data_IF_864194852706
#
_entry.id   IF_864194852706
#
_cell.length_a   1.000
_cell.length_b   1.000
_cell.length_c   1.000
_cell.angle_alpha   90.00
_cell.angle_beta   90.00
_cell.angle_gamma   90.00
#
_symmetry.space_group_name_H-M   'P 1'
#
loop_
_entity.id
_entity.type
_entity.pdbx_description
1 polymer ?
#
# COMPACT_ATOMS: atom_id res chain seq x y z
N UNK A 1 27.34 -8.49 -13.06
CA UNK A 1 27.88 -7.69 -12.27
C UNK A 1 27.37 -6.64 -12.79
N UNK A 2 27.07 -5.31 -12.10
CA UNK A 2 26.63 -4.06 -12.31
C UNK A 2 28.03 -3.25 -13.25
N UNK A 3 27.60 -2.89 -14.06
CA UNK A 3 27.96 -1.54 -14.94
C UNK A 3 28.09 0.29 -13.97
N UNK A 4 28.97 0.61 -14.60
CA UNK A 4 29.39 2.25 -14.27
C UNK A 4 28.12 3.28 -14.23
N UNK A 5 27.22 2.56 -15.75
CA UNK A 5 25.92 2.98 -15.46
C UNK A 5 24.93 2.94 -14.46
N UNK A 6 24.85 1.78 -14.14
CA UNK A 6 23.89 0.84 -13.11
C UNK A 6 24.12 1.87 -11.97
N UNK A 7 25.62 1.76 -11.64
CA UNK A 7 25.74 2.19 -10.27
C UNK A 7 25.59 4.14 -10.25
N UNK A 8 25.84 4.48 -11.42
CA UNK A 8 25.86 6.29 -11.85
C UNK A 8 23.62 6.42 -11.61
N UNK A 9 23.05 5.22 -12.11
CA UNK A 9 21.76 4.90 -11.99
C UNK A 9 21.11 4.87 -10.17
N UNK A 10 22.23 4.41 -9.74
CA UNK A 10 21.51 4.16 -8.48
C UNK A 10 22.38 5.43 -7.24
N UNK A 11 23.13 6.02 -7.92
CA UNK A 11 23.72 7.40 -7.33
C UNK A 11 22.24 8.16 -6.98
N UNK A 12 22.01 8.60 -8.70
CA UNK A 12 20.79 9.08 -8.80
C UNK A 12 19.32 9.08 -8.12
N UNK A 13 19.31 7.63 -8.24
CA UNK A 13 17.62 7.59 -7.58
C UNK A 13 18.03 8.10 -6.27
N UNK A 14 19.24 7.25 -5.22
CA UNK A 14 19.75 7.70 -3.89
C UNK A 14 19.40 9.09 -3.65
N UNK A 15 20.31 10.20 -4.35
CA UNK A 15 20.04 11.67 -4.24
C UNK A 15 18.54 12.29 -4.61
N UNK A 16 18.08 11.72 -5.38
CA UNK A 16 16.55 12.16 -5.19
C UNK A 16 15.55 11.82 -4.11
N UNK A 17 15.92 10.92 -3.59
CA UNK A 17 15.40 10.53 -2.28
C UNK A 17 15.97 11.10 -0.78
N UNK A 18 17.59 11.35 -0.68
CA UNK A 18 18.39 12.14 0.05
C UNK A 18 18.79 13.11 -0.40
N UNK A 19 18.06 14.17 -0.66
CA UNK A 19 19.02 15.74 -1.35
C UNK A 19 20.08 16.13 -0.56
N UNK A 20 19.84 16.29 0.78
CA UNK A 20 20.66 16.97 1.82
C UNK A 20 22.02 16.30 1.76
N UNK A 21 22.42 14.67 1.35
CA UNK A 21 23.28 14.03 0.98
C UNK A 21 23.86 14.75 0.01
N UNK A 22 23.85 15.62 -0.89
CA UNK A 22 24.64 15.61 -2.22
C UNK A 22 26.23 15.59 -2.00
N UNK A 23 26.28 16.49 -0.88
CA UNK A 23 27.68 16.96 -0.57
C UNK A 23 28.61 16.60 0.59
N UNK A 24 27.69 15.14 0.51
CA UNK A 24 28.79 13.71 1.51
C UNK A 24 28.85 13.05 0.48
N UNK A 25 27.95 13.14 -0.88
CA UNK A 25 28.79 12.28 -1.97
C UNK A 25 29.32 12.57 -2.82
N UNK A 26 30.02 13.53 -2.17
CA UNK A 26 30.84 14.32 -3.76
C UNK A 26 31.90 13.20 -4.20
N UNK A 27 32.80 12.92 -3.45
CA UNK A 27 33.67 12.10 -3.70
C UNK A 27 33.28 10.29 -4.23
N UNK A 28 32.22 10.04 -3.72
CA UNK A 28 31.22 8.64 -4.55
C UNK A 28 30.86 9.08 -6.00
N UNK A 29 30.74 10.32 -6.24
CA UNK A 29 30.25 11.08 -7.52
C UNK A 29 31.38 10.59 -8.29
N UNK A 30 32.54 11.91 -7.30
CA UNK A 30 33.34 11.38 -8.52
C UNK A 30 34.31 10.37 -8.86
N UNK A 31 34.34 9.27 -7.86
CA UNK A 31 35.06 7.85 -8.11
C UNK A 31 34.21 7.39 -9.17
N UNK A 32 32.56 7.37 -9.32
CA UNK A 32 31.88 6.48 -10.54
C UNK A 32 31.93 7.05 -11.48
N UNK A 33 32.13 8.78 -11.58
CA UNK A 33 32.10 9.08 -12.61
C UNK A 33 33.59 9.05 -13.81
N UNK A 34 34.48 8.37 -13.07
CA UNK A 34 35.65 8.31 -13.68
C UNK A 34 36.63 7.12 -13.26
N UNK A 35 35.55 6.30 -12.78
CA UNK A 35 36.13 4.60 -12.82
C UNK A 35 35.32 3.84 -14.37
N UNK A 36 35.90 3.20 -14.95
CA UNK A 36 35.82 2.29 -15.78
C UNK A 36 34.97 0.58 -15.15
N UNK A 37 34.27 0.39 -15.66
CA UNK A 37 32.91 -0.88 -14.99
C UNK A 37 34.25 -1.96 -14.44
N UNK A 38 34.98 -2.61 -14.92
CA UNK A 38 35.98 -3.47 -14.21
C UNK A 38 36.54 -3.08 -13.29
N UNK A 39 37.03 -1.62 -12.82
CA UNK A 39 37.87 -1.48 -11.85
C UNK A 39 36.76 -1.04 -10.62
N UNK A 40 35.31 -0.79 -10.64
CA UNK A 40 34.49 -0.37 -9.59
C UNK A 40 34.78 -1.42 -8.64
N UNK A 41 34.85 -2.16 -8.50
CA UNK A 41 35.05 -3.54 -7.79
C UNK A 41 36.43 -4.14 -7.67
N UNK A 42 37.79 -3.82 -8.14
CA UNK A 42 38.55 -4.40 -8.09
C UNK A 42 39.63 -3.51 -6.83
N UNK A 43 40.12 -4.44 -5.76
CA UNK A 43 40.37 -4.26 -4.38
C UNK A 43 41.61 -3.77 -4.81
N UNK A 44 42.59 -3.47 -5.92
CA UNK A 44 43.96 -3.22 -6.62
C UNK A 44 43.48 -1.80 -7.09
N UNK A 45 42.23 -1.33 -7.09
CA UNK A 45 42.21 0.06 -7.73
C UNK A 45 42.70 0.94 -6.22
N UNK A 46 43.59 1.58 -5.98
CA UNK A 46 44.13 2.40 -4.84
C UNK A 46 43.33 3.69 -5.11
N UNK A 47 42.67 3.74 -5.58
CA UNK A 47 41.59 4.92 -5.63
C UNK A 47 40.90 4.89 -5.18
N UNK A 48 39.59 3.82 -4.97
CA UNK A 48 38.95 3.02 -4.36
C UNK A 48 38.10 1.69 -4.82
N UNK A 49 37.15 1.33 -4.40
CA UNK A 49 36.54 0.45 -4.62
C UNK A 49 35.27 0.23 -3.95
N UNK A 50 34.13 -0.31 -4.80
CA UNK A 50 32.81 -0.16 -4.31
C UNK A 50 32.65 -1.68 -3.42
N UNK A 51 32.23 -1.67 -1.70
CA UNK A 51 31.79 -2.84 -0.94
C UNK A 51 30.62 -3.09 -0.88
N UNK A 52 30.08 -3.63 -0.69
CA UNK A 52 28.54 -3.96 0.04
C UNK A 52 28.43 -4.37 1.70
N UNK A 53 27.71 -3.90 2.60
CA UNK A 53 27.29 -4.20 3.96
C UNK A 53 25.70 -4.50 3.98
N UNK A 54 25.46 -4.84 5.23
CA UNK A 54 24.01 -5.16 5.72
C UNK A 54 24.03 -4.51 7.48
N UNK A 55 22.50 -3.79 7.21
CA UNK A 55 22.08 -3.38 8.76
C UNK A 55 21.17 -4.71 8.56
N UNK A 56 20.92 -5.83 10.00
CA UNK A 56 19.89 -6.70 10.13
C UNK A 56 19.26 -5.96 11.34
N UNK A 57 18.28 -6.14 11.40
CA UNK A 57 17.52 -5.56 12.43
C UNK A 57 16.35 -6.92 12.72
N UNK A 58 16.06 -7.12 14.09
CA UNK A 58 15.84 -7.84 14.87
C UNK A 58 14.31 -6.97 15.09
N UNK A 59 13.45 -6.65 14.55
CA UNK A 59 12.08 -6.29 14.58
C UNK A 59 11.12 -6.91 16.30
N UNK A 60 11.14 -7.89 16.35
CA UNK A 60 10.40 -8.15 18.07
C UNK A 60 11.63 -7.52 18.82
N UNK A 61 12.92 -7.40 19.07
CA UNK A 61 13.34 -7.03 20.15
C UNK A 61 14.06 -5.75 19.98
N UNK A 62 14.05 -4.83 18.95
CA UNK A 62 14.26 -3.56 18.39
C UNK A 62 16.26 -3.86 18.38
N UNK A 63 16.93 -4.96 17.88
CA UNK A 63 18.33 -4.63 17.92
C UNK A 63 18.58 -4.99 16.45
N UNK A 64 20.06 -4.78 16.58
CA UNK A 64 20.87 -4.61 15.12
C UNK A 64 21.98 -5.33 15.20
N UNK A 65 22.74 -6.59 14.06
CA UNK A 65 23.39 -7.82 14.58
C UNK A 65 24.73 -6.96 13.75
N UNK A 66 25.43 -7.22 15.07
CA UNK A 66 27.26 -6.31 15.24
C UNK A 66 28.23 -7.34 14.77
N UNK A 67 29.25 -7.72 14.04
CA UNK A 67 30.43 -7.71 13.95
C UNK A 67 31.53 -7.46 14.77
N UNK A 68 32.51 -8.38 15.46
CA UNK A 68 33.78 -7.83 15.97
C UNK A 68 34.56 -7.57 14.46
N UNK A 69 35.31 -6.61 14.14
CA UNK A 69 36.28 -6.72 13.16
C UNK A 69 37.46 -7.03 13.93
N UNK A 70 38.04 -7.53 13.49
CA UNK A 70 39.48 -8.20 14.26
C UNK A 70 40.58 -7.22 14.21
N UNK A 71 41.01 -6.42 13.03
CA UNK A 71 42.27 -5.67 12.55
C UNK A 71 41.63 -4.28 13.18
N UNK A 72 40.48 -3.58 13.30
CA UNK A 72 39.86 -2.50 13.69
C UNK A 72 39.44 -2.38 15.10
N UNK A 73 39.65 -3.66 15.78
CA UNK A 73 38.96 -4.05 17.40
C UNK A 73 37.48 -3.16 17.97
N UNK A 74 36.90 -3.17 16.29
CA UNK A 74 34.97 -2.59 16.52
C UNK A 74 34.17 -3.27 15.92
N UNK A 75 33.13 -2.84 16.86
CA UNK A 75 31.80 -3.32 16.45
C UNK A 75 30.85 -2.77 14.74
N UNK A 76 30.71 -3.79 14.17
CA UNK A 76 30.76 -3.00 12.90
C UNK A 76 29.68 -3.95 12.40
N UNK A 77 28.49 -3.49 11.36
CA UNK A 77 27.43 -4.66 10.34
C UNK A 77 28.76 -5.31 9.26
N UNK A 78 27.75 -6.48 9.15
CA UNK A 78 28.46 -7.58 8.08
C UNK A 78 28.36 -6.90 6.95
N UNK A 79 29.70 -7.31 6.65
CA UNK A 79 29.94 -7.00 4.83
C UNK A 79 31.24 -7.15 4.62
N UNK A 80 31.34 -7.04 3.25
CA UNK A 80 32.68 -6.69 2.67
C UNK A 80 32.72 -6.77 1.01
N UNK A 81 34.33 -6.96 0.51
CA UNK A 81 34.15 -6.74 -0.87
C UNK A 81 33.05 -7.59 -1.57
N UNK A 82 32.97 -7.16 -2.63
CA UNK A 82 31.75 -7.67 -3.62
C UNK A 82 33.14 -8.36 -4.79
N UNK A 83 32.61 -9.99 -5.36
CA UNK A 83 33.60 -10.64 -5.86
C UNK A 83 33.21 -10.85 -7.21
N UNK A 84 33.98 -11.32 -8.21
CA UNK A 84 33.92 -11.29 -9.61
C UNK A 84 32.43 -12.56 -9.66
N UNK A 85 32.06 -13.40 -8.77
CA UNK A 85 31.56 -14.52 -8.92
C UNK A 85 30.22 -13.87 -8.35
N UNK A 86 29.77 -12.75 -7.92
CA UNK A 86 28.70 -11.89 -7.50
C UNK A 86 27.64 -11.74 -8.60
N UNK A 87 26.78 -12.32 -8.51
CA UNK A 87 25.61 -11.75 -9.84
C UNK A 87 25.16 -10.31 -9.48
N UNK A 88 24.84 -9.99 -8.27
CA UNK A 88 25.10 -8.30 -8.17
C UNK A 88 25.61 -8.32 -6.52
N UNK A 89 25.61 -6.74 -6.45
CA UNK A 89 26.75 -6.36 -5.07
C UNK A 89 25.17 -6.26 -4.01
N UNK A 90 23.83 -6.86 -4.54
CA UNK A 90 23.23 -7.59 -3.46
C UNK A 90 23.68 -9.15 -3.20
N UNK A 91 23.48 -9.55 -4.20
CA UNK A 91 24.73 -11.21 -3.92
C UNK A 91 25.41 -11.07 -3.00
N UNK A 92 26.43 -10.28 -3.39
CA UNK A 92 27.68 -10.18 -2.81
C UNK A 92 27.50 -9.58 -0.98
N UNK A 93 26.51 -9.04 -0.52
CA UNK A 93 26.24 -9.09 0.66
C UNK A 93 24.97 -9.67 1.11
N UNK A 94 25.13 -10.96 0.62
CA UNK A 94 24.33 -11.72 0.65
C UNK A 94 24.90 -12.63 1.19
N UNK A 95 26.08 -13.42 0.30
CA UNK A 95 27.24 -13.73 0.65
C UNK A 95 27.88 -13.69 1.91
N UNK A 96 28.62 -12.28 1.69
CA UNK A 96 29.13 -11.92 3.33
C UNK A 96 28.13 -12.00 4.41
N UNK A 97 26.58 -11.39 4.01
CA UNK A 97 26.24 -11.92 5.39
C UNK A 97 26.67 -13.53 5.78
N UNK A 98 26.02 -14.65 5.40
CA UNK A 98 26.78 -16.09 5.46
C UNK A 98 27.14 -16.32 5.74
N UNK A 99 28.67 -15.83 5.06
CA UNK A 99 30.36 -15.64 5.68
C UNK A 99 30.27 -15.43 6.88
N UNK A 100 29.88 -14.34 7.38
CA UNK A 100 30.59 -13.62 8.70
C UNK A 100 29.20 -14.26 10.00
N UNK A 101 28.14 -14.52 9.99
CA UNK A 101 26.67 -14.81 10.28
C UNK A 101 26.54 -15.70 10.36
N UNK A 102 26.34 -16.92 9.47
CA UNK A 102 25.59 -17.77 9.35
C UNK A 102 24.01 -18.12 8.96
N UNK A 103 23.64 -16.66 9.06
CA UNK A 103 22.40 -16.41 8.69
C UNK A 103 22.08 -16.48 6.88
N UNK A 104 21.29 -17.39 6.93
CA UNK A 104 20.66 -17.55 5.58
C UNK A 104 19.80 -16.51 4.44
N UNK A 105 19.67 -16.18 3.42
CA UNK A 105 19.38 -15.53 2.20
C UNK A 105 17.59 -15.49 2.94
N UNK A 106 16.84 -16.97 3.11
CA UNK A 106 15.44 -16.92 3.91
C UNK A 106 15.10 -16.23 4.48
N UNK A 107 16.19 -15.98 6.07
CA UNK A 107 16.27 -15.70 7.09
C UNK A 107 15.61 -14.57 7.27
N UNK A 108 16.28 -13.65 5.72
CA UNK A 108 16.40 -12.40 5.81
C UNK A 108 15.32 -11.81 4.73
N UNK A 109 14.78 -10.28 4.89
CA UNK A 109 14.03 -9.75 4.38
C UNK A 109 14.26 -8.50 3.77
N UNK A 110 14.98 -8.24 2.53
CA UNK A 110 15.60 -6.66 2.47
C UNK A 110 13.87 -5.58 2.66
N UNK A 111 14.35 -4.38 2.93
CA UNK A 111 13.89 -3.68 3.09
C UNK A 111 14.95 -2.17 2.09
N UNK A 112 13.91 -1.95 1.07
CA UNK A 112 14.43 -0.77 0.54
C UNK A 112 13.66 0.73 0.49
N UNK A 113 14.53 1.49 0.32
CA UNK A 113 14.18 3.15 0.55
C UNK A 113 13.10 3.48 -0.38
N UNK A 114 12.76 2.43 -1.81
CA UNK A 114 12.57 3.00 -2.42
C UNK A 114 11.49 1.45 -2.73
N UNK A 115 9.97 1.61 -2.88
CA UNK A 115 9.39 0.29 -3.37
C UNK A 115 9.43 -0.61 -4.36
N UNK A 116 9.21 -1.61 -4.45
CA UNK A 116 9.44 -2.83 -5.49
C UNK A 116 11.02 -2.61 -5.55
N UNK A 117 11.90 -1.87 -4.77
CA UNK A 117 13.41 -2.37 -5.72
C UNK A 117 14.37 -2.62 -5.04
N UNK A 118 15.53 -3.49 -5.28
CA UNK A 118 16.56 -4.21 -4.32
C UNK A 118 17.59 -2.66 -4.40
N UNK A 119 17.65 -1.79 -3.45
CA UNK A 119 18.19 -0.46 -3.46
C UNK A 119 18.70 -0.44 -1.88
N UNK A 120 20.15 0.16 -1.66
CA UNK A 120 20.94 0.25 -0.43
C UNK A 120 20.02 1.32 0.49
N UNK A 121 19.68 1.48 1.66
CA UNK A 121 19.23 2.09 2.47
C UNK A 121 20.30 3.78 2.33
N UNK A 122 21.77 3.15 2.47
CA UNK A 122 22.61 4.02 2.51
C UNK A 122 24.24 3.92 1.43
N UNK A 123 24.58 5.11 1.72
CA UNK A 123 25.80 5.06 0.59
C UNK A 123 26.63 5.89 1.53
N UNK A 124 28.35 5.21 2.09
CA UNK A 124 29.02 5.32 2.34
C UNK A 124 30.48 5.77 1.80
N UNK A 125 31.29 6.87 2.18
CA UNK A 125 32.50 6.71 1.64
C UNK A 125 33.58 7.10 2.46
N UNK A 126 34.58 6.09 2.56
CA UNK A 126 35.20 5.80 4.29
C UNK A 126 36.99 5.65 3.48
N UNK A 127 37.66 6.71 4.35
CA UNK A 127 39.38 6.07 4.07
C UNK A 127 39.73 5.21 4.64
N UNK A 128 39.99 4.14 4.05
CA UNK A 128 40.89 3.10 4.35
C UNK A 128 42.67 3.32 4.27
N UNK A 129 43.52 2.97 5.93
CA UNK A 129 44.53 3.41 5.93
C UNK A 129 45.24 1.90 5.34
N UNK A 130 46.98 2.83 5.20
CA UNK A 130 47.59 1.46 4.46
C UNK A 130 47.63 0.74 4.90
N UNK A 131 47.74 -0.37 4.37
CA UNK A 131 48.18 -2.00 4.95
C UNK A 131 49.42 -2.32 4.25
N UNK A 132 50.51 -2.31 5.14
CA UNK A 132 52.09 -2.37 4.47
C UNK A 132 51.87 -4.50 4.41
N UNK A 133 50.79 -4.96 5.35
CA UNK A 133 51.50 -6.43 5.26
C UNK A 133 50.83 -7.15 4.38
N UNK A 134 49.73 -6.30 3.64
CA UNK A 134 48.84 -6.46 2.52
C UNK A 134 49.26 -6.13 1.19
N UNK A 135 50.09 -5.55 1.45
CA UNK A 135 50.67 -3.98 0.21
C UNK A 135 49.74 -3.62 -0.24
N UNK A 136 48.67 -3.25 0.17
CA UNK A 136 47.34 -2.47 0.45
C UNK A 136 48.01 -0.61 0.41
N UNK A 137 47.54 -0.06 -0.44
CA UNK A 137 47.89 1.46 -0.34
C UNK A 137 46.77 2.01 0.37
N UNK A 138 46.91 3.25 0.97
CA UNK A 138 45.73 4.38 1.01
C UNK A 138 44.38 4.70 -0.36
N UNK A 139 43.29 4.09 0.35
CA UNK A 139 41.96 4.35 -0.79
C UNK A 139 40.57 4.18 0.00
N UNK A 140 39.76 4.21 -0.90
CA UNK A 140 38.52 4.76 -0.71
C UNK A 140 38.01 3.42 -0.51
N UNK A 141 36.81 2.78 0.70
CA UNK A 141 36.01 2.10 0.36
C UNK A 141 34.91 2.80 0.07
N UNK A 142 33.94 2.64 -0.59
CA UNK A 142 32.43 2.86 -1.14
C UNK A 142 31.57 1.65 -0.75
N UNK A 143 30.88 2.26 0.31
CA UNK A 143 30.34 1.20 1.11
C UNK A 143 29.11 1.19 0.93
N UNK A 144 28.11 0.52 -0.03
CA UNK A 144 26.59 0.17 -0.19
C UNK A 144 25.87 -0.64 0.60
N UNK A 145 24.94 0.41 1.81
CA UNK A 145 24.55 -0.81 2.73
C UNK A 145 23.00 -0.87 2.32
N UNK A 146 22.29 -2.33 2.50
CA UNK A 146 20.98 -2.54 2.64
C UNK A 146 20.49 -3.08 4.26
N UNK A 147 19.38 -2.55 4.06
CA UNK A 147 18.90 -3.02 5.50
C UNK A 147 17.80 -4.05 5.24
N UNK A 148 18.01 -5.15 6.21
CA UNK A 148 17.41 -5.85 6.29
C UNK A 148 16.56 -6.37 7.82
N UNK A 149 15.26 -6.98 7.63
CA UNK A 149 14.59 -7.38 8.69
C UNK A 149 14.85 -9.09 8.78
N UNK A 150 15.46 -9.32 9.91
CA UNK A 150 15.84 -10.96 10.69
C UNK A 150 14.33 -11.68 10.83
N UNK A 151 14.26 -12.66 9.94
CA UNK A 151 13.14 -13.32 10.05
C UNK A 151 13.18 -14.60 11.01
N UNK A 152 14.24 -15.02 10.91
CA UNK A 152 14.73 -16.80 11.76
C UNK A 152 13.72 -16.73 13.11
N UNK A 153 13.52 -17.77 13.58
CA UNK A 153 12.89 -17.92 15.06
C UNK A 153 14.10 -18.27 15.92
N UNK A 154 15.25 -18.66 15.37
CA UNK A 154 16.43 -18.05 16.61
C UNK A 154 17.19 -17.37 16.32
N UNK A 155 17.30 -16.38 17.21
CA UNK A 155 18.58 -15.35 17.42
C UNK A 155 19.65 -16.25 17.23
N UNK A 156 20.86 -15.98 16.33
CA UNK A 156 21.93 -16.22 16.50
C UNK A 156 22.62 -16.32 17.27
N UNK A 157 23.11 -17.24 17.96
CA UNK A 157 24.38 -16.95 19.21
C UNK A 157 24.57 -16.05 19.29
N UNK A 158 25.02 -15.26 20.20
CA UNK A 158 25.90 -14.70 20.37
C UNK A 158 27.19 -14.94 20.35
N UNK A 159 28.32 -14.59 20.28
CA UNK A 159 29.34 -15.24 20.04
C UNK A 159 30.76 -13.65 20.84
N UNK A 160 31.93 -14.33 21.22
CA UNK A 160 33.10 -13.41 21.22
C UNK A 160 33.32 -12.57 19.67
N UNK A 161 32.81 -12.96 19.05
CA UNK A 161 32.87 -11.96 17.75
C UNK A 161 31.26 -11.46 16.84
N UNK A 162 30.42 -11.72 17.79
CA UNK A 162 28.91 -11.65 17.24
C UNK A 162 27.79 -11.45 18.11
N UNK A 163 27.12 -10.34 18.07
CA UNK A 163 26.03 -9.26 19.10
C UNK A 163 24.88 -8.96 18.53
N UNK A 164 24.23 -9.15 19.24
CA UNK A 164 22.72 -8.34 19.14
C UNK A 164 22.70 -6.83 19.75
N UNK A 165 22.61 -5.81 19.11
CA UNK A 165 23.27 -4.39 19.67
C UNK A 165 21.62 -3.63 19.37
N UNK A 166 21.24 -2.74 20.49
CA UNK A 166 20.22 -1.57 20.59
C UNK A 166 20.89 -0.78 19.51
N UNK A 167 19.58 -0.33 18.42
CA UNK A 167 20.16 0.67 17.41
C UNK A 167 20.90 1.89 17.97
N UNK A 168 20.39 2.61 19.10
CA UNK A 168 21.06 3.46 19.58
C UNK A 168 22.72 3.18 20.16
N UNK A 169 23.35 1.97 19.77
CA UNK A 169 24.69 1.65 20.45
C UNK A 169 24.84 1.74 18.69
N UNK A 170 24.68 2.33 17.83
CA UNK A 170 25.09 2.50 16.51
C UNK A 170 25.08 3.75 16.56
N UNK A 171 24.54 4.46 16.77
CA UNK A 171 24.75 6.10 17.26
C UNK A 171 26.03 7.05 17.52
N UNK A 172 27.19 5.87 18.53
CA UNK A 172 28.13 6.46 19.03
C UNK A 172 29.21 6.74 17.64
N UNK A 173 28.94 6.55 16.46
CA UNK A 173 29.49 7.26 15.14
C UNK A 173 28.73 8.15 15.02
N UNK A 174 29.07 9.57 14.22
CA UNK A 174 29.29 9.88 13.27
C UNK A 174 28.07 9.95 12.53
N UNK A 175 28.93 8.84 11.59
CA UNK A 175 28.65 8.07 10.29
C UNK A 175 27.40 7.41 10.54
N UNK A 176 26.77 6.63 11.87
CA UNK A 176 25.21 6.29 11.85
C UNK A 176 24.51 7.21 12.04
N UNK A 177 24.17 8.45 12.78
CA UNK A 177 23.56 8.92 12.86
C UNK A 177 22.32 9.22 11.85
N UNK A 178 22.88 9.82 10.72
CA UNK A 178 21.80 9.80 9.55
C UNK A 178 21.28 8.40 9.32
N UNK A 179 22.04 7.47 9.58
CA UNK A 179 21.73 5.62 9.07
C UNK A 179 20.32 5.53 10.12
N UNK A 180 20.74 6.24 11.28
CA UNK A 180 19.97 5.09 12.21
C UNK A 180 18.87 6.09 12.02
N UNK A 181 18.68 7.72 11.90
CA UNK A 181 17.50 8.25 11.38
C UNK A 181 16.70 7.32 9.84
N UNK A 182 17.35 7.19 9.13
CA UNK A 182 16.50 6.43 7.79
C UNK A 182 15.69 5.33 8.54
N UNK A 183 16.75 4.44 8.91
CA UNK A 183 16.50 3.36 9.52
C UNK A 183 14.70 3.58 10.43
N UNK A 184 14.82 4.48 11.14
CA UNK A 184 13.85 4.47 11.83
C UNK A 184 12.34 4.97 10.87
N UNK A 185 13.05 5.99 9.84
CA UNK A 185 11.97 6.55 9.22
C UNK A 185 11.18 5.39 8.26
N UNK A 186 12.09 4.22 8.19
CA UNK A 186 11.22 3.22 7.01
C UNK A 186 10.38 2.36 7.98
N UNK A 187 10.91 2.53 9.10
CA UNK A 187 9.87 1.12 10.47
C UNK A 187 8.87 2.10 10.97
N UNK A 188 9.62 3.67 10.72
CA UNK A 188 7.79 4.42 10.77
C UNK A 188 6.59 4.51 10.30
N UNK A 189 7.25 4.36 8.83
CA UNK A 189 6.12 3.54 7.64
C UNK A 189 5.46 2.48 8.31
N UNK A 190 4.10 1.96 8.30
CA UNK A 190 3.36 0.98 8.31
C UNK A 190 4.00 -0.01 7.78
N UNK A 191 5.15 -0.87 8.13
CA UNK A 191 5.73 -1.72 8.13
C UNK A 191 5.29 -2.99 7.50
N UNK A 192 4.19 -3.40 8.08
CA UNK A 192 3.50 -4.48 8.55
C UNK A 192 2.77 -4.72 6.91
N UNK A 193 1.88 -3.21 6.72
CA UNK A 193 1.08 -3.04 5.20
C UNK A 193 2.12 -3.00 4.52
N UNK A 194 3.07 -2.57 4.35
CA UNK A 194 4.59 -2.42 3.35
C UNK A 194 4.78 -4.19 3.07
N UNK A 195 5.16 -4.80 4.04
CA UNK A 195 5.17 -6.28 4.18
C UNK A 195 4.66 -7.30 3.43
N UNK A 196 3.25 -6.80 3.68
CA UNK A 196 2.35 -7.72 3.25
C UNK A 196 2.07 -7.31 1.23
N UNK A 197 2.44 -6.11 1.07
CA UNK A 197 2.05 -5.84 -0.34
C UNK A 197 3.25 -6.26 -1.14
N UNK A 198 4.61 -6.60 -0.56
CA UNK A 198 6.06 -7.14 -1.23
C UNK A 198 5.81 -8.61 -1.32
N UNK A 199 5.67 -9.52 -0.24
CA UNK A 199 4.98 -10.50 0.44
C UNK A 199 3.66 -11.02 -1.52
N UNK A 200 2.78 -10.20 -1.28
CA UNK A 200 2.02 -10.47 -2.51
C UNK A 200 3.08 -10.18 -3.82
N UNK A 201 3.47 -8.99 -4.44
CA UNK A 201 4.39 -8.58 -5.49
C UNK A 201 5.14 -10.06 -5.68
N UNK A 202 5.96 -10.26 -4.62
CA UNK A 202 7.24 -11.52 -4.50
C UNK A 202 6.36 -12.95 -5.24
N UNK A 203 5.07 -12.89 -5.60
CA UNK A 203 4.28 -13.96 -5.70
C UNK A 203 3.56 -13.47 -6.87
N UNK A 204 3.07 -12.42 -7.53
CA UNK A 204 2.68 -12.27 -8.67
C UNK A 204 3.38 -12.78 -9.62
N UNK A 205 2.22 -13.25 -10.52
CA UNK A 205 3.05 -13.96 -11.83
C UNK A 205 2.47 -12.70 -13.08
N UNK A 206 3.24 -11.99 -13.86
CA UNK A 206 3.26 -11.75 -15.13
C UNK A 206 2.89 -12.84 -16.38
N UNK A 207 2.20 -12.06 -16.84
CA UNK A 207 2.04 -12.98 -18.41
C UNK A 207 2.76 -12.82 -19.42
N UNK A 208 3.82 -11.91 -18.96
CA UNK A 208 5.08 -11.63 -20.57
C UNK A 208 4.01 -10.05 -21.20
N UNK A 209 2.46 -10.09 -21.33
CA UNK A 209 2.23 -9.03 -21.88
C UNK A 209 2.25 -7.41 -21.27
N UNK A 210 2.21 -6.24 -22.06
CA UNK A 210 2.68 -5.13 -20.90
C UNK A 210 0.98 -4.42 -21.09
N UNK A 211 1.23 -4.02 -19.60
CA UNK A 211 0.11 -3.90 -19.00
C UNK A 211 0.00 -2.84 -18.33
N UNK A 212 -0.96 -1.43 -18.33
CA UNK A 212 -1.27 -0.29 -17.81
C UNK A 212 -2.22 -0.23 -16.94
N UNK A 213 -1.97 0.73 -15.89
CA UNK A 213 -3.40 0.56 -15.13
C UNK A 213 -4.23 2.12 -15.42
N UNK A 214 -5.14 2.39 -14.93
CA UNK A 214 -5.65 3.94 -14.35
C UNK A 214 -6.58 2.97 -13.20
N UNK A 215 -6.33 3.95 -11.79
CA UNK A 215 -7.15 3.43 -10.58
C UNK A 215 -8.06 4.56 -9.96
N UNK A 216 -8.83 4.00 -9.85
CA UNK A 216 -9.83 4.93 -9.03
C UNK A 216 -9.53 4.51 -7.34
N UNK A 217 -9.11 5.57 -6.43
CA UNK A 217 -8.91 5.22 -5.50
C UNK A 217 -9.27 6.20 -4.64
N UNK A 218 -9.12 5.52 -3.68
CA UNK A 218 -9.15 6.77 -1.91
C UNK A 218 -7.94 7.15 -1.53
N UNK A 219 -7.98 8.05 -1.27
CA UNK A 219 -6.10 8.78 -0.67
C UNK A 219 -6.07 8.92 0.79
N UNK A 220 -6.05 7.78 1.32
CA UNK A 220 -6.11 7.59 2.48
C UNK A 220 -4.39 7.11 3.25
N UNK A 221 -3.86 7.26 3.97
CA UNK A 221 -2.67 6.63 4.23
C UNK A 221 -2.28 5.11 3.96
N UNK A 222 -3.31 4.49 3.76
CA UNK A 222 -2.87 3.21 3.43
C UNK A 222 -2.99 2.48 2.18
N UNK A 223 -3.51 3.59 1.27
CA UNK A 223 -3.50 3.65 -0.39
C UNK A 223 -2.06 4.19 -0.98
N UNK A 224 -0.85 4.64 -0.26
CA UNK A 224 0.19 4.86 -0.77
C UNK A 224 0.94 2.99 -1.09
N UNK A 225 0.96 2.37 0.05
CA UNK A 225 1.56 1.36 -0.43
C UNK A 225 0.58 0.17 -1.28
N UNK A 226 -1.02 0.03 -1.24
CA UNK A 226 -1.29 -0.21 -2.58
C UNK A 226 -1.39 0.23 -3.92
N UNK A 227 -1.37 1.72 -3.87
CA UNK A 227 -0.64 2.15 -5.18
C UNK A 227 0.48 1.75 -6.02
N UNK A 228 2.09 1.98 -5.07
CA UNK A 228 3.05 1.51 -4.92
C UNK A 228 2.80 0.05 -5.23
N UNK A 229 2.63 -1.06 -4.84
CA UNK A 229 2.09 -2.05 -5.35
C UNK A 229 1.66 -2.32 -6.83
N UNK A 230 0.82 -1.93 -7.39
CA UNK A 230 0.02 -1.86 -8.12
C UNK A 230 1.37 -1.47 -9.97
N UNK A 231 1.43 -0.51 -9.11
CA UNK A 231 2.54 0.31 -10.10
C UNK A 231 4.20 -0.51 -10.46
N UNK A 232 4.19 -1.61 -9.26
CA UNK A 232 5.36 -2.32 -9.40
C UNK A 232 5.10 -3.44 -10.40
N UNK A 233 4.00 -3.70 -10.60
CA UNK A 233 3.69 -4.57 -11.07
C UNK A 233 2.70 -4.60 -12.78
N UNK A 234 1.94 -3.11 -12.75
CA UNK A 234 0.90 -2.58 -13.76
C UNK A 234 1.50 -1.18 -13.86
N UNK A 235 2.04 -0.71 -14.37
CA UNK A 235 2.70 0.65 -14.64
C UNK A 235 1.59 1.80 -14.15
N UNK A 236 1.36 2.79 -13.19
CA UNK A 236 -0.10 3.33 -13.42
C UNK A 236 0.04 4.71 -14.36
N UNK A 237 -0.60 4.89 -15.04
CA UNK A 237 -1.04 6.12 -16.24
C UNK A 237 -1.57 7.53 -15.17
N UNK A 238 -2.13 7.13 -14.44
CA UNK A 238 -3.12 8.14 -14.31
C UNK A 238 -3.63 7.48 -12.72
N UNK A 239 -4.30 8.39 -11.65
CA UNK A 239 -5.06 8.03 -10.46
C UNK A 239 -6.29 9.04 -10.44
N UNK A 240 -7.42 8.54 -10.13
CA UNK A 240 -8.51 9.23 -10.38
C UNK A 240 -9.32 9.33 -8.78
N UNK A 241 -8.72 10.47 -7.80
CA UNK A 241 -8.90 10.05 -6.32
C UNK A 241 -10.22 10.01 -6.50
N UNK A 242 -11.09 9.57 -5.29
CA UNK A 242 -12.41 9.54 -4.83
C UNK A 242 -12.73 10.90 -3.99
N UNK A 243 -13.71 12.06 -4.82
CA UNK A 243 -13.87 13.14 -3.86
C UNK A 243 -14.06 13.40 -2.39
N UNK A 244 -14.58 12.65 -1.81
CA UNK A 244 -15.32 12.48 -0.41
C UNK A 244 -13.85 12.14 0.39
N UNK A 245 -12.58 11.17 -0.17
CA UNK A 245 -11.67 10.48 0.82
C UNK A 245 -10.30 11.08 0.49
N UNK A 246 -9.86 12.18 0.63
CA UNK A 246 -8.84 12.63 0.27
C UNK A 246 -8.04 13.36 1.93
N UNK A 247 -7.00 12.56 2.16
CA UNK A 247 -6.01 13.21 3.44
C UNK A 247 -5.57 13.66 2.46
N UNK A 248 -5.41 15.14 2.80
CA UNK A 248 -4.10 16.31 2.52
C UNK A 248 -2.52 15.53 2.51
N UNK A 249 -2.19 14.68 3.63
CA UNK A 249 -0.59 14.53 3.61
C UNK A 249 -0.50 13.39 3.09
N UNK A 250 -1.85 12.50 2.71
CA UNK A 250 -1.22 11.17 1.74
C UNK A 250 -1.57 12.16 0.57
N UNK A 251 -1.96 12.68 0.11
CA UNK A 251 -1.98 13.33 -1.48
C UNK A 251 -1.19 14.26 -1.74
N UNK A 252 -0.14 14.84 -0.84
CA UNK A 252 0.73 15.32 -1.16
C UNK A 252 2.10 14.25 -1.10
N UNK A 253 1.93 13.44 -0.99
CA UNK A 253 2.81 11.70 -0.96
C UNK A 253 2.71 11.24 -2.48
N UNK A 254 1.19 11.10 -2.56
CA UNK A 254 0.89 10.19 -3.66
C UNK A 254 0.85 11.24 -5.22
N UNK A 255 0.66 12.63 -5.21
CA UNK A 255 0.90 13.22 -6.32
C UNK A 255 2.54 13.33 -6.34
N UNK A 256 3.48 13.11 -5.52
CA UNK A 256 4.82 12.63 -6.02
C UNK A 256 5.48 12.10 -6.73
N UNK A 257 4.35 11.02 -6.68
CA UNK A 257 4.63 9.60 -6.86
C UNK A 257 4.22 9.09 -8.10
N UNK A 258 3.08 9.61 -8.43
CA UNK A 258 2.20 9.28 -9.50
C UNK A 258 1.36 10.92 -10.23
N UNK A 259 0.89 10.10 -11.19
CA UNK A 259 -0.09 11.55 -12.02
C UNK A 259 -1.32 11.36 -11.47
N UNK A 260 -1.83 12.75 -10.79
CA UNK A 260 -3.08 12.19 -10.47
C UNK A 260 -3.96 13.62 -11.80
N UNK A 261 -5.17 12.91 -11.45
CA UNK A 261 -6.30 13.67 -12.77
C UNK A 261 -7.25 14.36 -11.95
N UNK A 262 -7.17 15.60 -11.72
CA UNK A 262 -8.10 16.40 -10.86
C UNK A 262 -9.82 16.21 -11.22
N UNK A 263 -10.21 15.58 -9.94
CA UNK A 263 -11.78 15.92 -10.09
C UNK A 263 -12.36 16.84 -9.54
N UNK A 264 -13.39 17.42 -9.80
CA UNK A 264 -14.06 18.13 -8.91
C UNK A 264 -15.41 17.52 -9.07
N UNK A 265 -16.30 17.53 -7.93
CA UNK A 265 -17.47 16.49 -7.88
C UNK A 265 -18.45 16.92 -8.52
N UNK A 266 -18.52 18.39 -9.70
CA UNK A 266 -19.59 18.96 -10.18
C UNK A 266 -19.03 18.34 -11.57
N UNK A 267 -18.09 18.31 -12.03
CA UNK A 267 -17.05 17.97 -13.50
C UNK A 267 -16.58 16.66 -13.80
N UNK A 268 -17.04 15.99 -13.13
CA UNK A 268 -16.47 14.41 -12.09
C UNK A 268 -16.47 13.10 -13.44
N UNK A 269 -17.73 13.34 -14.05
CA UNK A 269 -17.33 12.83 -15.45
C UNK A 269 -17.37 12.86 -16.71
N UNK A 270 -17.15 14.17 -16.73
CA UNK A 270 -16.97 14.67 -18.28
C UNK A 270 -15.43 15.59 -18.15
N UNK A 271 -14.93 15.95 -17.20
CA UNK A 271 -13.22 16.14 -17.61
C UNK A 271 -12.39 15.27 -16.94
N UNK A 272 -12.80 14.39 -16.19
CA UNK A 272 -11.93 13.26 -15.47
C UNK A 272 -11.72 11.98 -16.73
N UNK A 273 -12.78 12.24 -17.55
CA UNK A 273 -12.92 11.35 -18.82
C UNK A 273 -12.12 11.88 -19.95
N UNK A 274 -12.37 12.88 -20.17
CA UNK A 274 -11.41 13.76 -21.01
C UNK A 274 -9.95 13.69 -20.74
N UNK A 275 -9.59 13.95 -19.61
CA UNK A 275 -8.02 13.87 -19.13
C UNK A 275 -7.64 12.44 -18.92
N UNK A 276 -8.37 11.06 -18.82
CA UNK A 276 -8.02 9.76 -18.67
C UNK A 276 -7.41 9.54 -20.26
N UNK A 277 -8.63 10.11 -21.06
CA UNK A 277 -8.71 9.02 -22.78
C UNK A 277 -7.10 10.03 -23.06
N UNK A 278 -7.00 11.46 -23.24
CA UNK A 278 -5.82 11.93 -23.21
C UNK A 278 -4.24 11.15 -22.94
N UNK A 279 -4.75 10.97 -22.05
CA UNK A 279 -3.44 10.00 -21.05
C UNK A 279 -2.92 8.56 -22.17
N UNK A 280 -4.26 7.93 -22.25
CA UNK A 280 -4.37 7.06 -22.42
C UNK A 280 -4.32 6.67 -24.36
N UNK A 281 -4.45 7.93 -25.01
CA UNK A 281 -4.34 7.89 -26.39
C UNK A 281 -2.47 8.24 -26.90
N UNK A 282 -2.00 8.32 -25.41
CA UNK A 282 -0.58 8.69 -25.86
C UNK A 282 0.30 7.04 -25.17
N UNK A 283 -0.61 6.03 -25.46
CA UNK A 283 0.10 4.90 -25.07
C UNK A 283 -0.55 3.87 -25.92
N UNK A 284 -0.15 2.38 -26.23
CA UNK A 284 -0.43 1.61 -26.64
C UNK A 284 -0.36 0.32 -26.12
N UNK A 285 -0.41 0.08 -24.75
CA UNK A 285 -0.20 -1.14 -24.00
C UNK A 285 -1.96 -1.30 -23.42
N UNK A 286 -2.00 -2.64 -23.37
CA UNK A 286 -3.50 -3.42 -22.78
C UNK A 286 -3.90 -2.88 -21.70
N UNK A 287 -4.88 -2.06 -21.14
CA UNK A 287 -5.42 -1.42 -20.10
C UNK A 287 -6.26 -2.03 -19.00
N UNK A 288 -5.83 -2.35 -17.61
CA UNK A 288 -6.73 -2.55 -16.16
C UNK A 288 -7.36 -1.38 -15.56
N UNK A 289 -8.66 -1.59 -15.99
CA UNK A 289 -8.96 -0.41 -15.03
C UNK A 289 -9.61 -0.63 -13.59
N UNK A 290 -9.02 -0.31 -12.59
CA UNK A 290 -9.37 -0.66 -11.33
C UNK A 290 -10.16 0.23 -10.68
N UNK A 291 -11.47 0.20 -10.36
CA UNK A 291 -12.91 0.89 -9.51
C UNK A 291 -13.05 0.71 -8.72
N UNK A 292 -13.59 1.88 -8.05
CA UNK A 292 -14.28 1.87 -7.03
C UNK A 292 -15.65 2.69 -7.20
N UNK A 293 -16.88 1.99 -7.37
CA UNK A 293 -18.08 2.78 -7.27
C UNK A 293 -18.70 3.07 -8.99
N UNK A 294 -18.16 1.95 -9.51
CA UNK A 294 -19.11 2.20 -11.23
C UNK A 294 -18.56 3.07 -11.74
N UNK A 295 -17.40 3.79 -11.81
CA UNK A 295 -16.79 5.21 -12.65
C UNK A 295 -17.11 4.42 -14.08
N UNK A 296 -16.74 3.26 -14.24
CA UNK A 296 -16.09 3.46 -15.53
C UNK A 296 -17.29 2.66 -16.34
N UNK A 297 -18.33 2.58 -15.37
CA UNK A 297 -19.33 1.57 -16.19
C UNK A 297 -20.13 1.71 -17.98
N UNK A 298 -19.80 3.54 -17.95
CA UNK A 298 -20.33 3.92 -19.32
C UNK A 298 -19.90 3.98 -20.19
N UNK A 299 -18.43 4.10 -19.90
CA UNK A 299 -17.35 4.13 -20.93
C UNK A 299 -17.62 3.79 -22.67
N UNK A 300 -18.25 2.46 -22.74
CA UNK A 300 -18.30 2.03 -23.87
C UNK A 300 -19.34 2.98 -24.82
N UNK A 301 -20.14 4.05 -24.20
CA UNK A 301 -20.69 4.80 -24.86
C UNK A 301 -20.04 6.40 -25.25
N UNK A 302 -19.23 6.35 -24.30
CA UNK A 302 -18.38 7.95 -24.50
C UNK A 302 -16.67 7.54 -24.89
N UNK A 303 -16.73 6.64 -24.27
CA UNK A 303 -15.20 6.43 -25.09
C UNK A 303 -14.02 6.13 -26.08
N UNK A 304 -13.32 6.70 -26.91
CA UNK A 304 -13.08 6.32 -28.30
C UNK A 304 -12.74 4.94 -28.07
N UNK A 305 -12.86 4.21 -29.85
CA UNK A 305 -13.18 2.12 -30.06
C UNK A 305 -11.60 2.24 -29.58
N UNK A 306 -10.42 3.16 -30.10
CA UNK A 306 -9.38 3.02 -29.90
C UNK A 306 -8.80 2.05 -28.64
N UNK A 307 -9.27 2.89 -27.62
CA UNK A 307 -8.94 2.68 -26.34
C UNK A 307 -9.64 1.34 -25.82
N UNK A 308 -11.12 1.42 -25.84
CA UNK A 308 -12.03 0.19 -25.46
C UNK A 308 -10.94 -0.60 -25.95
N UNK A 309 -10.91 -1.33 -27.33
CA UNK A 309 -10.59 -2.24 -27.65
C UNK A 309 -9.03 -2.97 -27.01
N UNK A 310 -8.47 -1.59 -26.03
CA UNK A 310 -7.66 -2.26 -25.18
C UNK A 310 -7.33 -2.67 -24.06
N UNK A 311 -8.77 -2.33 -23.49
CA UNK A 311 -9.12 -2.58 -22.20
C UNK A 311 -9.20 -4.12 -22.38
N UNK A 312 -8.57 -4.38 -21.32
CA UNK A 312 -8.71 -6.07 -20.98
C UNK A 312 -9.29 -6.75 -19.96
N UNK A 313 -9.17 -5.83 -18.76
CA UNK A 313 -9.82 -6.08 -17.64
C UNK A 313 -10.58 -4.98 -16.68
N UNK A 314 -11.78 -4.76 -16.50
CA UNK A 314 -12.34 -4.17 -14.94
C UNK A 314 -12.34 -4.83 -13.86
N UNK A 315 -11.55 -4.24 -12.83
CA UNK A 315 -11.51 -4.53 -11.48
C UNK A 315 -12.02 -3.92 -10.51
N UNK A 316 -13.75 -3.83 -10.34
CA UNK A 316 -14.68 -3.50 -9.28
C UNK A 316 -14.43 -3.13 -7.72
N UNK A 317 -13.89 -2.85 -7.06
CA UNK A 317 -13.81 -3.16 -5.94
C UNK A 317 -15.14 -3.14 -4.57
N UNK A 318 -16.56 -2.25 -4.99
CA UNK A 318 -17.21 -2.05 -4.47
C UNK A 318 -19.08 -2.36 -4.70
N UNK A 319 -19.78 -3.11 -4.24
CA UNK A 319 -21.05 -4.20 -4.15
C UNK A 319 -21.79 -2.82 -5.16
N UNK A 320 -21.83 -1.30 -4.83
CA UNK A 320 -22.33 -0.18 -5.78
C UNK A 320 -21.83 -0.58 -6.67
N UNK A 321 -20.48 0.22 -7.23
CA UNK A 321 -20.16 -0.14 -8.61
C UNK A 321 -20.38 -1.17 -9.18
N UNK A 322 -20.52 -2.38 -8.66
CA UNK A 322 -20.83 -3.67 -9.04
C UNK A 322 -21.85 -3.83 -9.67
N UNK A 323 -22.99 -3.10 -8.93
CA UNK A 323 -24.26 -3.53 -9.52
C UNK A 323 -24.65 -2.39 -10.77
N UNK A 324 -23.54 -0.99 -10.74
CA UNK A 324 -24.02 0.00 -11.65
C UNK A 324 -23.33 -1.17 -13.14
N UNK A 325 -22.25 -1.73 -13.01
CA UNK A 325 -21.94 -2.75 -14.20
C UNK A 325 -22.67 -3.40 -14.56
N UNK A 326 -23.83 -4.35 -13.80
CA UNK A 326 -24.88 -5.58 -13.82
C UNK A 326 -26.20 -5.14 -14.84
N UNK A 327 -26.14 -3.88 -14.15
CA UNK A 327 -27.11 -3.07 -14.77
C UNK A 327 -27.00 -2.33 -15.97
N UNK A 328 -25.85 -1.96 -16.28
CA UNK A 328 -25.47 -1.67 -18.00
C UNK A 328 -25.37 -2.90 -18.63
N UNK A 329 -24.62 -4.08 -18.12
CA UNK A 329 -24.86 -5.48 -18.68
C UNK A 329 -25.94 -5.78 -19.27
N UNK A 330 -27.13 -5.63 -18.07
CA UNK A 330 -28.36 -5.87 -18.54
C UNK A 330 -29.09 -5.18 -19.26
N UNK A 331 -29.06 -4.23 -19.79
CA UNK A 331 -29.29 -3.27 -20.50
C UNK A 331 -28.77 -3.11 -22.07
N UNK A 332 -27.63 -3.47 -21.84
CA UNK A 332 -26.66 -4.24 -23.32
C UNK A 332 -27.31 -5.47 -23.78
N UNK A 333 -28.05 -6.40 -23.07
CA UNK A 333 -28.19 -7.70 -23.21
C UNK A 333 -30.38 -7.41 -23.79
N UNK A 334 -30.65 -6.49 -23.18
CA UNK A 334 -32.07 -6.11 -23.48
C UNK A 334 -31.92 -5.35 -25.07
N UNK A 335 -30.62 -4.61 -25.14
CA UNK A 335 -30.70 -4.16 -26.47
C UNK A 335 -30.22 -4.55 -27.75
N UNK A 336 -29.69 -6.17 -27.39
CA UNK A 336 -28.90 -7.25 -28.45
C UNK A 336 -27.53 -6.81 -28.70
N UNK A 337 -26.62 -5.66 -27.57
CA UNK A 337 -25.75 -5.40 -27.40
C UNK A 337 -24.41 -6.12 -26.95
N UNK A 338 -23.46 -6.77 -27.02
CA UNK A 338 -22.76 -7.39 -26.03
C UNK A 338 -21.61 -6.33 -25.22
N UNK A 339 -22.12 -6.24 -24.47
CA UNK A 339 -20.71 -5.21 -23.22
C UNK A 339 -19.56 -5.64 -23.50
N UNK A 340 -18.75 -5.06 -24.30
CA UNK A 340 -17.41 -5.53 -24.54
C UNK A 340 -16.82 -6.02 -23.61
N UNK A 341 -16.53 -5.79 -22.38
CA UNK A 341 -15.69 -5.78 -21.41
C UNK A 341 -15.74 -7.25 -20.20
N UNK A 342 -14.74 -7.22 -19.69
CA UNK A 342 -14.81 -8.29 -18.60
C UNK A 342 -14.71 -7.59 -17.51
N UNK A 343 -15.67 -7.91 -15.79
CA UNK A 343 -15.94 -7.24 -14.93
C UNK A 343 -15.71 -8.46 -14.14
N UNK A 344 -14.60 -8.03 -13.43
CA UNK A 344 -14.71 -9.15 -12.01
C UNK A 344 -14.70 -8.30 -10.79
N UNK A 345 -15.33 -8.63 -9.66
CA UNK A 345 -16.02 -8.13 -8.77
C UNK A 345 -14.58 -8.54 -7.24
N UNK A 346 -13.93 -7.45 -6.87
CA UNK A 346 -13.50 -8.44 -5.75
C UNK A 346 -14.75 -8.26 -4.38
N UNK A 347 -15.66 -7.09 -4.23
CA UNK A 347 -16.61 -6.85 -3.32
C UNK A 347 -17.49 -8.41 -3.36
N UNK A 348 -17.43 -8.62 -4.09
CA UNK A 348 -18.20 -10.38 -4.29
C UNK A 348 -16.86 -11.39 -3.79
N UNK A 349 -16.08 -11.09 -3.52
CA UNK A 349 -14.81 -12.09 -3.85
C UNK A 349 -15.13 -12.33 -2.10
N UNK A 350 -14.82 -13.53 -1.17
CA UNK A 350 -14.29 -14.45 0.24
C UNK A 350 -13.38 -13.29 0.96
N UNK A 351 -12.37 -12.68 0.27
CA UNK A 351 -11.58 -11.74 0.89
C UNK A 351 -12.53 -10.90 1.64
N UNK A 352 -13.25 -10.05 0.87
CA UNK A 352 -14.09 -9.07 1.22
C UNK A 352 -14.92 -9.40 2.36
N UNK A 353 -15.08 -10.50 2.86
CA UNK A 353 -15.89 -10.74 4.05
C UNK A 353 -15.11 -10.21 5.43
N UNK A 354 -13.98 -10.65 5.16
CA UNK A 354 -13.98 -10.13 6.75
C UNK A 354 -13.45 -7.94 6.45
N UNK A 355 -13.41 -7.64 5.60
CA UNK A 355 -13.10 -5.88 5.28
C UNK A 355 -13.95 -5.36 5.63
N UNK A 356 -15.63 -6.15 5.16
CA UNK A 356 -17.09 -5.55 4.79
C UNK A 356 -17.25 -5.61 6.91
N UNK A 357 -16.87 -6.49 7.45
CA UNK A 357 -17.40 -7.04 8.75
C UNK A 357 -16.83 -5.36 9.31
N UNK A 358 -15.59 -5.60 9.60
CA UNK A 358 -14.52 -4.70 9.92
C UNK A 358 -15.20 -3.16 9.82
N UNK A 359 -15.40 -3.05 8.37
CA UNK A 359 -16.21 -1.20 7.96
C UNK A 359 -17.74 -1.03 8.42
N UNK A 360 -18.39 -2.24 9.09
CA UNK A 360 -19.52 -2.35 9.90
C UNK A 360 -19.46 -1.94 11.10
N UNK A 361 -18.57 -2.50 11.41
CA UNK A 361 -17.56 -2.54 13.02
C UNK A 361 -17.80 -0.96 12.86
N UNK A 362 -16.68 0.02 12.07
CA UNK A 362 -16.21 1.19 12.35
C UNK A 362 -17.22 1.92 12.35
N UNK A 363 -18.28 2.09 11.34
CA UNK A 363 -19.64 2.62 11.67
C UNK A 363 -20.32 2.44 12.80
N UNK A 364 -20.91 1.06 13.24
CA UNK A 364 -21.34 1.00 14.49
C UNK A 364 -20.53 2.16 15.81
N UNK A 365 -19.04 2.10 15.70
CA UNK A 365 -18.36 2.46 16.94
C UNK A 365 -18.25 3.97 16.61
N UNK A 366 -18.63 4.66 15.26
CA UNK A 366 -18.57 6.16 15.01
C UNK A 366 -19.52 6.53 15.63
N UNK A 367 -20.77 6.16 15.20
CA UNK A 367 -22.72 6.14 15.55
C UNK A 367 -22.81 6.35 16.97
N UNK A 368 -21.69 5.24 17.99
CA UNK A 368 -21.56 5.17 19.76
C UNK A 368 -21.19 6.47 19.63
N UNK A 369 -20.05 6.48 18.99
CA UNK A 369 -19.06 8.07 19.57
C UNK A 369 -20.20 9.05 19.61
N UNK A 370 -20.63 9.51 18.75
CA UNK A 370 -21.90 10.91 18.40
C UNK A 370 -22.87 10.63 19.02
N UNK A 371 -23.32 9.66 19.30
CA UNK A 371 -24.41 9.82 20.33
C UNK A 371 -24.05 10.21 21.70
N UNK A 372 -23.23 9.51 21.94
CA UNK A 372 -22.39 9.95 23.27
C UNK A 372 -21.65 11.73 23.32
N UNK A 373 -21.53 11.86 22.31
CA UNK A 373 -21.29 13.55 22.31
C UNK A 373 -22.51 14.40 22.04
N UNK A 374 -23.45 14.00 22.24
CA UNK A 374 -24.85 14.45 22.22
C UNK A 374 -25.98 13.76 23.77
N UNK A 375 -24.86 13.09 24.54
CA UNK A 375 -25.38 12.65 25.76
C UNK A 375 -26.60 11.45 25.42
N UNK A 376 -26.58 11.32 24.83
CA UNK A 376 -27.35 9.61 24.08
C UNK A 376 -26.81 8.21 24.58
N UNK A 377 -26.88 7.56 25.08
CA UNK A 377 -26.50 6.18 24.89
C UNK A 377 -27.74 4.84 24.39
N UNK A 378 -26.76 4.50 22.71
CA UNK A 378 -27.36 3.69 21.76
C UNK A 378 -28.27 2.56 22.08
N UNK A 379 -27.78 2.12 23.88
CA UNK A 379 -28.28 0.74 24.51
C UNK A 379 -29.54 1.10 24.78
N UNK A 380 -30.36 2.75 25.00
CA UNK A 380 -31.83 2.52 25.31
C UNK A 380 -32.48 3.50 24.04
N UNK A 381 -31.78 3.39 22.47
CA UNK A 381 -32.55 4.15 21.64
C UNK A 381 -32.76 2.49 20.54
N UNK A 382 -33.94 2.71 20.38
CA UNK A 382 -34.35 1.76 19.01
C UNK A 382 -33.94 2.05 17.71
N UNK A 383 -32.65 1.02 17.24
CA UNK A 383 -32.19 1.35 16.31
C UNK A 383 -33.00 0.56 15.08
N UNK A 384 -32.91 1.07 14.10
CA UNK A 384 -33.33 -0.14 12.54
C UNK A 384 -31.82 0.29 11.68
N UNK A 385 -32.36 -0.77 10.71
CA UNK A 385 -31.24 -0.90 9.89
C UNK A 385 -32.01 -1.55 8.64
N UNK A 386 -31.69 -0.24 7.60
CA UNK A 386 -32.47 -0.80 6.27
C UNK A 386 -31.20 -1.68 5.06
N UNK A 387 -31.20 -2.43 4.81
CA UNK A 387 -30.29 -3.48 4.45
C UNK A 387 -29.42 -3.94 5.17
N UNK A 388 -29.50 -5.50 4.55
CA UNK A 388 -29.16 -6.70 5.95
C UNK A 388 -27.62 -7.44 4.48
N UNK A 389 -26.73 -6.50 4.29
CA UNK A 389 -25.67 -7.11 3.58
C UNK A 389 -24.87 -7.11 4.40
N UNK A 390 -23.56 -7.61 4.23
CA UNK A 390 -22.31 -7.73 5.14
C UNK A 390 -22.25 -6.80 6.01
N UNK A 391 -22.41 -5.58 5.96
CA UNK A 391 -22.15 -3.69 6.61
C UNK A 391 -23.48 -3.97 7.74
N UNK A 392 -24.53 -4.02 7.19
CA UNK A 392 -25.75 -4.04 7.78
C UNK A 392 -25.50 -5.16 8.76
N UNK A 393 -25.25 -6.48 8.72
CA UNK A 393 -25.15 -7.53 9.53
C UNK A 393 -24.05 -7.57 10.34
N UNK A 394 -23.09 -6.40 9.95
CA UNK A 394 -22.14 -6.44 10.81
C UNK A 394 -22.14 -5.12 12.17
N UNK A 395 -23.28 -4.45 11.69
CA UNK A 395 -23.88 -3.52 12.44
C UNK A 395 -24.67 -4.13 13.35
N UNK A 396 -25.56 -4.91 12.67
CA UNK A 396 -26.77 -5.53 13.74
C UNK A 396 -26.14 -6.37 15.18
N UNK A 397 -24.97 -6.78 14.29
CA UNK A 397 -24.14 -8.10 15.40
C UNK A 397 -23.79 -7.00 16.05
N UNK A 398 -23.16 -5.66 16.38
CA UNK A 398 -22.50 -5.02 17.26
C UNK A 398 -23.76 -4.39 18.36
N UNK A 399 -24.49 -3.53 17.52
CA UNK A 399 -26.01 -3.46 18.56
C UNK A 399 -26.68 -5.10 19.03
N UNK A 400 -26.19 -6.10 18.90
CA UNK A 400 -26.40 -7.59 19.56
C UNK A 400 -25.77 -7.58 20.53
N UNK A 401 -24.16 -7.68 20.43
CA UNK A 401 -23.33 -7.66 21.64
C UNK A 401 -23.42 -6.67 22.55
N UNK A 402 -24.28 -5.51 22.46
CA UNK A 402 -24.38 -4.07 23.38
C UNK A 402 -26.02 -4.37 24.16
N UNK A 403 -26.46 -5.61 23.80
CA UNK A 403 -27.60 -5.84 24.09
C UNK A 403 -29.06 -5.24 23.57
N UNK A 404 -28.54 -4.67 22.38
CA UNK A 404 -29.76 -3.62 21.19
C UNK A 404 -30.20 -4.90 20.39
N UNK A 405 -31.85 -4.93 20.33
CA UNK A 405 -32.25 -5.88 19.08
C UNK A 405 -32.70 -4.86 17.90
N UNK A 406 -31.70 -4.87 17.05
CA UNK A 406 -32.01 -3.82 16.08
C UNK A 406 -33.08 -4.26 15.51
N UNK A 407 -33.94 -3.36 14.41
CA UNK A 407 -35.00 -3.85 13.54
C UNK A 407 -34.79 -3.70 12.37
N UNK A 408 -34.63 -5.07 11.71
CA UNK A 408 -34.03 -5.00 10.54
C UNK A 408 -35.17 -5.18 8.95
N UNK A 409 -35.13 -4.48 7.67
CA UNK A 409 -35.73 -4.81 6.62
C UNK A 409 -34.92 -5.26 5.93
N UNK A 410 -34.90 -5.97 4.60
CA UNK A 410 -33.99 -5.82 3.39
C UNK A 410 -34.79 -6.23 2.19
N UNK A 411 -35.14 -5.84 1.35
CA UNK A 411 -35.63 -6.39 0.02
C UNK A 411 -35.99 -7.65 -0.24
N UNK A 412 -35.08 -8.37 0.08
CA UNK A 412 -34.61 -9.52 0.03
C UNK A 412 -35.20 -10.53 1.06
N UNK A 413 -35.75 -11.28 0.81
CA UNK A 413 -37.02 -12.35 1.78
C UNK A 413 -35.46 -12.97 2.64
N UNK A 414 -34.67 -13.79 1.70
CA UNK A 414 -34.00 -14.67 2.31
C UNK A 414 -32.67 -14.07 3.62
N UNK A 415 -32.59 -12.77 3.22
CA UNK A 415 -31.90 -12.14 4.17
C UNK A 415 -32.44 -11.53 5.19
N UNK A 416 -33.84 -11.51 5.49
CA UNK A 416 -34.61 -10.64 6.37
C UNK A 416 -34.71 -12.46 7.08
N UNK A 417 -34.99 -13.46 6.72
CA UNK A 417 -34.53 -14.79 7.26
C UNK A 417 -33.54 -15.37 7.86
N UNK A 418 -32.46 -14.40 7.07
CA UNK A 418 -31.27 -14.74 8.07
C UNK A 418 -30.88 -13.73 9.10
N UNK A 419 -31.36 -12.56 8.89
CA UNK A 419 -31.65 -11.47 10.19
C UNK A 419 -32.40 -11.99 11.47
N UNK A 420 -33.75 -12.82 11.00
CA UNK A 420 -34.37 -13.54 12.10
C UNK A 420 -33.72 -14.41 12.91
N UNK A 421 -33.07 -15.17 12.59
CA UNK A 421 -32.17 -15.98 12.90
C UNK A 421 -30.71 -15.64 13.78
N UNK A 422 -30.62 -14.44 13.60
CA UNK A 422 -29.46 -13.94 14.19
C UNK A 422 -30.37 -13.04 15.58
N UNK A 423 -31.31 -13.35 15.90
CA UNK A 423 -31.86 -12.95 16.43
C UNK A 423 -32.19 -11.24 16.55
N UNK A 424 -32.49 -10.79 15.55
CA UNK A 424 -33.39 -9.57 14.97
C UNK A 424 -34.64 -9.49 14.94
N UNK A 425 -34.82 -8.62 15.17
CA UNK A 425 -36.50 -8.05 14.85
C UNK A 425 -36.35 -7.57 13.54
N UNK A 426 -37.68 -8.18 13.03
CA UNK A 426 -37.82 -7.83 11.83
C UNK A 426 -39.93 -7.54 11.01
N UNK A 427 -39.71 -6.24 11.73
CA UNK A 427 -40.82 -5.39 10.99
C UNK A 427 -40.94 -5.40 9.56
N UNK A 428 -42.40 -4.55 9.35
CA UNK A 428 -42.33 -3.94 7.84
C UNK A 428 -41.26 -2.73 8.05
N UNK A 429 -41.02 -2.26 6.63
CA UNK A 429 -40.01 -1.39 6.21
C UNK A 429 -40.50 0.07 7.17
N UNK A 430 -41.81 0.12 6.96
CA UNK A 430 -42.63 1.44 7.59
C UNK A 430 -42.59 1.78 8.67
N UNK A 431 -43.01 0.76 9.54
CA UNK A 431 -42.44 0.55 10.91
C UNK A 431 -41.12 0.62 11.26
N UNK A 432 -40.17 0.54 10.75
CA UNK A 432 -39.00 0.68 11.06
C UNK A 432 -38.57 2.51 10.80
N UNK A 433 -38.95 2.57 9.58
CA UNK A 433 -39.18 3.91 9.67
C UNK A 433 -39.68 5.32 10.87
N UNK A 434 -40.85 5.31 10.78
CA UNK A 434 -41.74 5.25 12.23
C UNK A 434 -41.33 5.24 13.50
N UNK A 435 -40.92 4.25 13.63
CA UNK A 435 -40.46 4.12 15.24
C UNK A 435 -38.76 4.23 16.13
N UNK A 436 -37.49 4.20 14.77
CA UNK A 436 -36.53 4.30 14.75
C UNK A 436 -36.10 5.73 15.48
N UNK A 437 -34.77 5.52 16.46
CA UNK A 437 -34.44 7.02 16.94
C UNK A 437 -33.31 6.90 16.39
N UNK A 438 -32.52 5.95 15.93
CA UNK A 438 -31.34 5.65 15.30
C UNK A 438 -31.60 4.34 13.65
N UNK A 439 -31.35 5.13 12.68
CA UNK A 439 -31.69 4.54 11.30
C UNK A 439 -30.14 4.87 10.97
N UNK A 440 -29.81 3.02 10.64
CA UNK A 440 -28.52 2.90 9.84
C UNK A 440 -29.44 2.26 8.14
N UNK A 441 -28.65 3.13 6.90
CA UNK A 441 -28.63 2.96 5.76
C UNK A 441 -27.92 2.36 4.84
N UNK A 442 -27.57 0.88 5.02
CA UNK A 442 -27.09 0.27 4.72
C UNK A 442 -27.15 -1.02 3.31
N UNK A 443 -28.17 -0.19 2.55
CA UNK A 443 -28.47 -1.08 1.34
C UNK A 443 -27.41 -1.04 0.23
N UNK A 444 -26.96 -0.17 -0.07
CA UNK A 444 -25.29 0.18 -1.29
C UNK A 444 -26.86 0.98 -2.96
N UNK A 445 -28.15 1.06 -2.15
CA UNK A 445 -28.82 1.94 -3.04
C UNK A 445 -29.89 3.04 -2.06
N UNK A 446 -30.37 3.23 -3.21
CA UNK A 446 -31.63 4.06 -2.59
C UNK A 446 -32.48 3.85 -1.46
N UNK A 447 -32.29 4.25 -0.32
CA UNK A 447 -32.88 3.67 1.09
C UNK A 447 -34.26 4.55 1.61
N UNK A 448 -34.14 6.02 1.75
CA UNK A 448 -35.11 6.75 1.68
C UNK A 448 -35.40 7.51 0.52
N UNK A 449 -36.72 7.65 0.33
CA UNK A 449 -37.42 9.08 -0.20
C UNK A 449 -37.32 10.03 0.31
N UNK A 450 -37.99 11.15 -0.36
CA UNK A 450 -38.72 12.04 0.28
C UNK A 450 -39.76 11.93 1.23
N UNK A 451 -40.68 11.29 0.35
CA UNK A 451 -42.05 11.00 1.52
C UNK A 451 -41.24 10.57 2.65
N UNK A 452 -40.46 9.32 2.96
CA UNK A 452 -40.26 8.60 4.11
C UNK A 452 -39.55 10.13 5.22
N UNK A 453 -38.80 11.18 4.98
CA UNK A 453 -38.37 11.87 5.57
C UNK A 453 -39.69 12.51 6.73
N UNK A 454 -40.55 12.79 6.19
CA UNK A 454 -42.39 12.91 6.54
C UNK A 454 -42.77 12.08 7.71
N UNK A 455 -42.32 10.55 7.80
CA UNK A 455 -42.62 9.88 8.56
C UNK A 455 -41.59 9.51 9.63
N UNK A 456 -40.49 9.94 9.33
CA UNK A 456 -39.32 9.73 10.38
C UNK A 456 -40.08 10.31 11.39
N UNK A 457 -39.14 9.30 12.91
CA UNK A 457 -39.34 10.27 14.27
C UNK A 457 -38.87 11.53 14.18
N UNK A 458 -39.50 12.42 14.83
CA UNK A 458 -38.61 13.68 14.90
C UNK A 458 -37.65 13.50 16.17
N UNK A 459 -36.33 14.26 15.61
CA UNK A 459 -35.09 13.58 16.05
C UNK A 459 -34.43 12.89 15.92
N UNK A 460 -35.14 11.71 14.86
CA UNK A 460 -34.35 10.44 14.00
C UNK A 460 -33.29 10.38 13.94
N UNK A 461 -31.84 9.90 14.02
CA UNK A 461 -30.48 9.89 13.35
C UNK A 461 -30.25 9.47 12.18
N UNK A 462 -29.29 9.64 11.38
CA UNK A 462 -29.76 8.88 10.21
C UNK A 462 -28.19 8.69 9.86
N UNK A 463 -27.74 7.41 9.36
CA UNK A 463 -26.51 7.23 8.92
C UNK A 463 -26.35 6.28 7.83
N UNK A 464 -25.86 7.03 6.79
CA UNK A 464 -25.89 6.88 5.88
C UNK A 464 -24.30 5.96 5.97
N UNK A 465 -24.28 4.45 5.24
CA UNK A 465 -22.86 4.12 5.03
C UNK A 465 -22.37 3.83 4.16
N UNK A 466 -22.64 4.33 2.89
CA UNK A 466 -21.86 4.54 1.93
C UNK A 466 -21.33 6.24 1.80
N UNK A 467 -20.09 5.93 0.93
CA UNK A 467 -19.89 7.52 1.11
C UNK A 467 -20.14 7.84 -0.19
N UNK A 468 -21.26 7.84 -0.93
CA UNK A 468 -21.92 8.40 -1.50
C UNK A 468 -23.33 8.87 -1.27
N UNK A 469 -23.94 10.19 -1.76
CA UNK A 469 -25.20 10.52 -1.54
C UNK A 469 -26.18 9.62 -1.65
N UNK A 470 -26.14 8.41 -2.31
CA UNK A 470 -26.93 7.74 -2.91
C UNK A 470 -27.69 6.56 -2.41
N UNK A 471 -27.79 6.69 -1.24
CA UNK A 471 -28.89 6.22 0.06
C UNK A 471 -30.27 6.92 -0.03
N UNK A 472 -29.77 8.31 -0.03
CA UNK A 472 -31.14 9.33 0.68
C UNK A 472 -31.67 10.26 -0.59
N UNK A 473 -32.57 10.69 -0.89
CA UNK A 473 -33.22 11.20 -2.04
C UNK A 473 -33.40 12.41 -1.43
N UNK A 474 -32.44 13.63 -1.02
CA UNK A 474 -32.44 14.57 -0.48
C UNK A 474 -33.40 15.83 -1.51
#
# INVERSE_FOLDING_TARGET
METSENIKSYYQDYISIYKDETDRLKQFKTFIDKTESDQLFDRKNFVGHITGSAIIFDYKNSKVLLIKHIILQRWLQPGGHIEKTDASILDGVYREIFEETNIAKDDLMLISPIFGKKFPIDIDSHPIPENPAKHEKQHFHHDLRYFFIYKGEKITEESENLKWSDVSGLSSQVTFLKLVKKIWDLLDIDLNTRLFYENIISKARTTGENYIAVVVSHIIPDAVHYLRAIDTIFPIQTIVPKPNSIDEKTYTIVRKDFKISHVCREDMAQDTENEVIRILENTNEKILLFDIGGYFAHIHETWPVTILERIALIIEDTENGYQKYEHVIGDSERKKQNYPFKVVSVARSPLKENEDFLVGQSVFFSADALMREDGKLIQYLKCGILGYGKIGRSIASHLLQRGVKPAVYDTNPLKRVSAFNELNRIPDRDSIIKESDILFSATGNKSLNIEDFRELKNGCYIFSVTPSDDELEL
#
